data_IF_374360165378
#
_entry.id   IF_374360165378
#
_cell.length_a   1.000
_cell.length_b   1.000
_cell.length_c   1.000
_cell.angle_alpha   90.00
_cell.angle_beta   90.00
_cell.angle_gamma   90.00
#
_symmetry.space_group_name_H-M   'P 1'
#
loop_
_entity.id
_entity.type
_entity.pdbx_description
1 polymer ?
#
# COMPACT_ATOMS: atom_id res chain seq x y z
N UNK A 1 27.99 -20.35 6.62
CA UNK A 1 28.12 -19.00 6.90
C UNK A 1 26.70 -18.56 7.01
N UNK A 2 26.30 -17.89 7.82
CA UNK A 2 25.11 -17.66 7.76
C UNK A 2 25.45 -16.30 7.45
N UNK A 3 24.36 -15.44 6.27
CA UNK A 3 24.21 -14.06 6.12
C UNK A 3 22.97 -13.45 7.06
N UNK A 4 23.80 -12.75 7.82
CA UNK A 4 22.87 -12.55 9.00
C UNK A 4 22.43 -11.24 7.81
N UNK A 5 20.65 -11.11 7.54
CA UNK A 5 19.83 -10.20 6.82
C UNK A 5 20.18 -9.18 7.84
N UNK A 6 20.91 -8.08 7.31
CA UNK A 6 21.23 -6.29 7.59
C UNK A 6 19.91 -6.09 7.51
N UNK A 7 19.19 -5.81 8.40
CA UNK A 7 17.76 -5.75 8.96
C UNK A 7 18.08 -3.69 9.21
N UNK A 8 17.49 -3.13 8.65
CA UNK A 8 17.87 -1.26 9.10
C UNK A 8 16.82 -1.52 10.38
N UNK A 9 17.66 -0.37 11.33
CA UNK A 9 17.50 0.26 12.62
C UNK A 9 15.24 0.50 12.39
N UNK A 10 15.08 -0.38 14.10
CA UNK A 10 13.93 0.41 13.53
C UNK A 10 13.16 1.64 13.51
N UNK A 11 14.05 2.82 13.55
CA UNK A 11 13.86 3.98 13.46
C UNK A 11 13.86 4.40 12.28
N UNK A 12 14.88 4.06 10.85
CA UNK A 12 14.74 4.08 9.57
C UNK A 12 13.77 3.83 8.78
N UNK A 13 13.13 2.48 9.05
CA UNK A 13 12.12 1.92 8.41
C UNK A 13 10.88 2.88 8.66
N UNK A 14 10.49 3.61 10.07
CA UNK A 14 9.71 4.09 10.64
C UNK A 14 9.73 5.78 9.96
N UNK A 15 10.74 6.50 9.65
CA UNK A 15 11.37 7.46 8.93
C UNK A 15 10.57 7.17 7.54
N UNK A 16 10.94 6.29 6.83
CA UNK A 16 10.42 5.73 5.20
C UNK A 16 9.32 6.02 5.06
N UNK A 17 8.58 5.36 6.02
CA UNK A 17 6.79 5.19 6.39
C UNK A 17 6.39 6.60 6.06
N UNK A 18 7.34 7.41 6.90
CA UNK A 18 6.12 9.16 7.10
C UNK A 18 6.87 9.83 6.18
N UNK A 19 7.68 9.36 5.59
CA UNK A 19 8.09 10.26 4.39
C UNK A 19 7.53 10.24 2.81
N UNK A 20 6.95 8.55 3.10
CA UNK A 20 6.30 8.26 1.76
C UNK A 20 5.16 8.58 1.42
N UNK A 21 4.26 9.09 0.92
CA UNK A 21 3.19 9.43 1.14
C UNK A 21 2.40 7.94 0.60
N UNK A 22 2.60 7.23 -0.48
CA UNK A 22 1.63 5.67 -0.40
C UNK A 22 2.02 4.58 0.29
N UNK A 23 3.23 4.95 1.42
CA UNK A 23 3.28 4.53 2.09
C UNK A 23 2.70 4.98 3.92
N UNK A 24 2.02 5.75 3.89
CA UNK A 24 1.32 6.58 4.84
C UNK A 24 0.13 6.13 4.66
N UNK A 25 -0.54 6.23 3.58
CA UNK A 25 -1.71 5.86 3.19
C UNK A 25 -2.17 4.18 3.35
N UNK A 26 -1.26 3.29 2.91
CA UNK A 26 -0.93 2.45 3.49
C UNK A 26 -1.13 1.31 4.81
N UNK A 27 -0.39 2.36 5.92
CA UNK A 27 0.35 2.42 6.92
C UNK A 27 -1.59 3.15 7.71
N UNK A 28 -2.51 3.74 6.95
CA UNK A 28 -3.32 3.90 7.36
C UNK A 28 -4.89 3.19 7.58
N UNK A 29 -4.62 2.04 6.21
CA UNK A 29 -5.62 1.32 5.72
C UNK A 29 -5.04 0.36 6.74
N UNK A 30 -3.77 -0.13 7.03
CA UNK A 30 -3.55 -1.59 7.95
C UNK A 30 -4.29 -1.02 9.23
N UNK A 31 -3.79 0.41 9.71
CA UNK A 31 -4.73 0.92 11.05
C UNK A 31 -6.14 0.34 11.29
N UNK A 32 -6.99 1.17 9.81
CA UNK A 32 -8.19 0.73 9.80
C UNK A 32 -8.33 -0.26 10.09
N UNK A 33 -7.77 -1.60 9.20
CA UNK A 33 -8.29 -2.78 9.27
C UNK A 33 -8.10 -3.59 10.53
N UNK A 34 -6.80 -3.08 11.03
CA UNK A 34 -6.81 -3.47 12.23
C UNK A 34 -7.30 -3.46 13.43
N UNK A 35 -8.25 -2.07 13.43
CA UNK A 35 -9.00 -1.61 14.53
C UNK A 35 -10.24 -1.22 14.22
N UNK A 36 -11.02 -1.86 12.87
CA UNK A 36 -12.36 -1.76 11.92
C UNK A 36 -12.35 -0.24 12.38
N UNK A 37 -11.38 0.61 12.68
CA UNK A 37 -11.42 2.40 12.18
C UNK A 37 -10.56 2.65 12.51
N UNK A 38 -10.09 4.17 11.78
CA UNK A 38 -8.76 4.77 11.62
C UNK A 38 -8.38 5.89 13.35
N UNK A 39 -7.45 5.11 13.98
CA UNK A 39 -7.24 5.44 15.08
C UNK A 39 -6.31 6.39 15.32
N UNK A 40 -5.36 6.04 13.91
CA UNK A 40 -4.33 7.69 14.35
C UNK A 40 -4.04 7.70 12.71
N UNK A 41 -3.42 8.89 12.43
CA UNK A 41 -3.50 9.08 10.96
C UNK A 41 -1.66 9.30 10.90
N UNK A 42 -1.17 8.68 9.46
CA UNK A 42 -0.05 9.50 9.18
C UNK A 42 -0.20 10.10 8.24
N UNK A 43 -1.13 9.79 7.29
CA UNK A 43 -1.44 10.36 5.59
C UNK A 43 -1.96 11.77 5.93
N UNK A 44 -2.53 12.07 7.17
CA UNK A 44 -4.00 13.01 7.34
C UNK A 44 -4.83 13.21 5.73
N UNK A 45 -5.44 11.94 5.47
CA UNK A 45 -5.90 11.88 4.06
C UNK A 45 -7.32 10.77 4.74
N UNK A 46 -7.26 10.15 5.53
CA UNK A 46 -8.66 9.25 5.60
C UNK A 46 -8.71 8.12 5.08
N UNK A 47 -8.00 7.41 4.44
CA UNK A 47 -7.75 6.46 3.62
C UNK A 47 -9.25 5.25 3.98
N UNK A 48 -9.95 5.20 3.40
CA UNK A 48 -10.60 3.90 3.30
C UNK A 48 -11.27 3.40 2.03
N UNK A 49 -11.41 2.29 2.08
CA UNK A 49 -11.71 1.25 0.68
C UNK A 49 -13.39 1.68 0.41
N UNK A 50 -13.13 1.85 -0.91
CA UNK A 50 -14.13 3.38 -1.90
C UNK A 50 -14.67 1.50 -2.47
N UNK A 51 -15.37 1.92 -4.11
CA UNK A 51 -16.17 1.01 -4.85
C UNK A 51 -14.86 -0.06 -5.03
N UNK A 52 -16.19 -0.84 -5.38
CA UNK A 52 -15.30 -2.38 -5.91
C UNK A 52 -15.67 -2.68 -7.22
N UNK A 53 -15.22 -2.75 -8.14
CA UNK A 53 -16.16 -2.75 -9.36
C UNK A 53 -15.52 -3.79 -10.11
N UNK A 54 -16.78 -4.63 -10.59
CA UNK A 54 -16.35 -6.34 -11.32
C UNK A 54 -16.13 -5.89 -12.74
N UNK A 55 -15.36 -6.79 -13.55
CA UNK A 55 -15.65 -6.83 -14.79
C UNK A 55 -15.63 -7.78 -15.54
N UNK A 56 -16.81 -8.60 -16.11
CA UNK A 56 -16.48 -10.04 -16.69
C UNK A 56 -16.27 -10.06 -17.93
N UNK A 57 -15.93 -10.86 -18.74
CA UNK A 57 -15.39 -11.26 -20.11
C UNK A 57 -16.20 -12.26 -20.70
N UNK A 58 -17.57 -12.12 -20.96
CA UNK A 58 -18.27 -13.22 -21.60
C UNK A 58 -18.38 -13.25 -23.15
N UNK A 59 -17.99 -14.72 -23.15
CA UNK A 59 -17.74 -15.42 -25.12
C UNK A 59 -16.35 -15.16 -25.59
N UNK A 60 -14.94 -15.31 -24.44
CA UNK A 60 -14.47 -15.24 -24.98
C UNK A 60 -13.88 -16.36 -24.10
N UNK A 61 -13.14 -17.93 -24.36
CA UNK A 61 -12.33 -18.52 -24.12
C UNK A 61 -11.18 -18.16 -23.63
N UNK A 62 -10.70 -18.42 -22.19
CA UNK A 62 -10.93 -18.11 -21.09
C UNK A 62 -11.63 -16.89 -20.71
N UNK A 63 -12.92 -17.26 -19.80
CA UNK A 63 -13.77 -16.02 -19.11
C UNK A 63 -12.69 -15.38 -18.25
N UNK A 64 -12.12 -13.93 -18.06
CA UNK A 64 -11.87 -12.98 -17.62
C UNK A 64 -12.70 -12.51 -16.43
N UNK A 65 -12.26 -12.41 -14.84
CA UNK A 65 -13.00 -11.47 -14.00
C UNK A 65 -11.79 -10.09 -13.89
N UNK A 66 -12.52 -9.03 -14.11
CA UNK A 66 -11.35 -8.25 -13.77
C UNK A 66 -11.66 -7.68 -12.59
N UNK A 67 -11.04 -7.26 -11.59
CA UNK A 67 -11.45 -6.21 -9.99
C UNK A 67 -10.63 -5.35 -10.21
N UNK A 68 -11.36 -4.01 -9.90
CA UNK A 68 -10.87 -3.07 -9.29
C UNK A 68 -11.54 -2.51 -8.02
N UNK A 69 -10.29 -2.05 -7.07
CA UNK A 69 -10.78 -1.53 -6.10
C UNK A 69 -10.47 -0.20 -5.85
N UNK A 70 -10.93 0.91 -5.24
CA UNK A 70 -10.92 1.86 -4.98
C UNK A 70 -10.28 2.44 -3.46
N UNK A 71 -9.69 3.21 -2.99
CA UNK A 71 -9.44 3.92 -2.28
C UNK A 71 -10.08 5.45 -2.32
N UNK A 72 -10.83 5.75 -1.26
CA UNK A 72 -11.52 7.13 -1.21
C UNK A 72 -10.72 7.61 0.21
N UNK A 73 -10.06 9.01 -0.09
CA UNK A 73 -9.21 9.82 0.52
C UNK A 73 -10.04 11.11 0.62
N UNK A 74 -9.72 12.07 1.76
CA UNK A 74 -9.72 13.46 1.53
C UNK A 74 -9.53 14.15 -0.12
N UNK A 75 -8.64 13.82 -0.35
CA UNK A 75 -8.22 14.58 -1.40
C UNK A 75 -8.67 14.11 -2.83
N UNK A 76 -9.35 12.89 -2.82
CA UNK A 76 -9.80 12.10 -4.05
C UNK A 76 -10.07 10.53 -4.17
N UNK A 77 -10.29 9.96 -5.43
CA UNK A 77 -10.39 8.16 -5.07
C UNK A 77 -8.96 8.01 -5.91
N UNK A 78 -8.43 6.96 -5.21
CA UNK A 78 -7.00 6.15 -5.80
C UNK A 78 -7.37 4.83 -6.30
N UNK A 79 -6.86 4.67 -7.04
CA UNK A 79 -6.94 3.25 -7.60
C UNK A 79 -5.74 1.97 -6.55
N UNK A 80 -6.52 1.15 -6.15
CA UNK A 80 -5.90 0.25 -4.81
C UNK A 80 -4.55 -0.68 -4.96
N UNK A 81 -4.61 -0.87 -6.51
CA UNK A 81 -3.89 -1.68 -7.52
C UNK A 81 -2.66 -0.87 -7.70
N UNK A 82 -2.59 0.37 -7.71
CA UNK A 82 -1.62 1.61 -8.38
C UNK A 82 -1.16 2.17 -6.87
N UNK A 83 -1.89 1.96 -5.72
CA UNK A 83 -1.38 2.38 -4.48
C UNK A 83 -0.54 0.99 -4.16
N UNK A 84 -0.77 0.03 -4.35
CA UNK A 84 0.02 -1.02 -4.00
C UNK A 84 1.20 -1.00 -4.69
N UNK A 85 1.50 -0.82 -5.86
CA UNK A 85 2.26 -0.83 -6.69
C UNK A 85 3.48 0.20 -6.39
N UNK A 86 3.22 1.51 -6.24
CA UNK A 86 3.53 2.29 -5.41
C UNK A 86 4.11 2.27 -4.29
N UNK A 87 3.75 1.71 -3.45
CA UNK A 87 4.50 0.91 -1.80
C UNK A 87 5.27 0.04 -1.96
N UNK A 88 5.08 -0.74 -3.26
CA UNK A 88 6.42 -2.38 -3.56
C UNK A 88 7.32 -0.89 -4.06
N UNK A 89 7.36 -0.25 -5.06
CA UNK A 89 8.40 0.93 -5.32
C UNK A 89 8.79 1.43 -4.06
N UNK A 90 7.91 1.73 -3.35
CA UNK A 90 9.08 3.07 -2.25
C UNK A 90 9.73 1.96 -1.34
N UNK A 91 9.19 0.53 -1.24
CA UNK A 91 10.06 -0.50 -0.15
C UNK A 91 11.18 -0.48 -1.62
N UNK A 92 11.47 -0.81 -2.45
CA UNK A 92 12.21 -1.22 -3.06
C UNK A 92 13.73 -0.55 -3.41
N UNK A 93 13.15 1.04 -3.40
CA UNK A 93 14.23 1.76 -3.49
C UNK A 93 14.41 2.56 -1.89
N UNK A 94 13.55 2.18 -0.90
CA UNK A 94 14.61 1.86 0.53
C UNK A 94 15.38 0.67 0.72
N UNK A 95 15.01 -0.76 0.04
CA UNK A 95 16.46 -1.80 -0.17
C UNK A 95 17.44 -1.56 -0.44
N UNK A 96 17.33 -1.32 -1.85
CA UNK A 96 18.54 -0.47 -2.89
C UNK A 96 19.31 0.49 -1.98
N UNK A 97 18.85 1.92 -1.13
CA UNK A 97 19.42 2.71 -1.23
C UNK A 97 20.03 2.38 0.82
N UNK A 98 19.44 0.68 1.01
CA UNK A 98 20.23 0.37 2.27
C UNK A 98 21.05 -0.79 2.07
N UNK A 99 21.60 -1.66 0.94
CA UNK A 99 22.23 -2.51 0.50
C UNK A 99 21.70 -3.75 0.78
N UNK A 100 19.89 -3.80 0.87
CA UNK A 100 19.10 -5.06 1.11
C UNK A 100 19.05 -5.43 0.27
N UNK A 101 19.19 -6.83 0.18
CA UNK A 101 18.85 -7.81 -0.52
C UNK A 101 17.46 -8.45 -0.82
#
# INVERSE_FOLDING_TARGET
MTTRFQQPSSRRWRAHINSSRPLKLCADICNSLKHLRLTSSRSGEGPAFGKKQFGVALGTAPTTINLKYEVNTTIGSIDAFQLATECIDAWDAFRAANGLK
#
